data_IF_536945168986
#
_entry.id   IF_536945168986
#
_cell.length_a   1.000
_cell.length_b   1.000
_cell.length_c   1.000
_cell.angle_alpha   90.00
_cell.angle_beta   90.00
_cell.angle_gamma   90.00
#
_symmetry.space_group_name_H-M   'P 1'
#
loop_
_entity.id
_entity.type
_entity.pdbx_description
1 polymer ?
#
# COMPACT_ATOMS: atom_id res chain seq x y z
N UNK A 1 -15.46 44.18 -20.26
CA UNK A 1 -15.90 42.30 -20.12
C UNK A 1 -14.83 41.42 -20.87
N UNK A 2 -14.40 40.80 -20.20
CA UNK A 2 -12.64 39.86 -20.13
C UNK A 2 -13.13 39.18 -21.11
N UNK A 3 -12.91 38.74 -22.60
CA UNK A 3 -13.26 37.93 -23.32
C UNK A 3 -12.19 36.37 -22.66
N UNK A 4 -12.39 34.99 -23.37
CA UNK A 4 -12.08 33.82 -22.73
C UNK A 4 -11.11 32.93 -23.68
N UNK A 5 -10.81 32.47 -23.51
CA UNK A 5 -9.91 31.84 -24.65
C UNK A 5 -10.19 30.45 -24.75
N UNK A 6 -10.22 29.29 -26.05
CA UNK A 6 -11.16 28.76 -26.57
C UNK A 6 -11.12 27.31 -25.32
N UNK A 7 -9.82 26.93 -25.78
CA UNK A 7 -9.99 25.58 -25.06
C UNK A 7 -9.46 25.30 -23.46
N UNK A 8 -9.22 26.58 -22.48
CA UNK A 8 -8.87 26.28 -21.39
C UNK A 8 -9.78 27.85 -20.68
N UNK A 9 -10.34 28.20 -21.58
CA UNK A 9 -11.34 29.27 -20.67
C UNK A 9 -11.13 30.57 -19.82
N UNK A 10 -9.55 30.54 -20.28
CA UNK A 10 -8.60 31.67 -19.87
C UNK A 10 -8.92 32.85 -20.23
N UNK A 11 -9.49 33.35 -18.54
CA UNK A 11 -10.04 35.13 -19.16
C UNK A 11 -8.23 35.79 -20.11
N UNK A 12 -8.94 36.84 -20.91
CA UNK A 12 -8.47 37.51 -21.39
C UNK A 12 -8.29 39.31 -20.98
N UNK A 13 -7.23 39.84 -20.60
CA UNK A 13 -7.56 41.25 -19.55
C UNK A 13 -7.52 41.88 -20.99
N UNK A 14 -8.24 42.75 -21.07
CA UNK A 14 -7.84 44.30 -21.73
C UNK A 14 -7.14 45.23 -21.08
N UNK A 15 -6.40 46.05 -22.05
CA UNK A 15 -6.02 47.49 -21.23
C UNK A 15 -7.01 48.29 -20.71
N UNK A 16 -8.59 48.11 -21.21
CA UNK A 16 -9.48 49.03 -20.37
C UNK A 16 -9.64 48.44 -19.36
N UNK A 17 -9.71 47.44 -18.86
CA UNK A 17 -10.05 46.67 -17.31
C UNK A 17 -9.37 47.53 -16.26
N UNK A 18 -10.35 46.92 -15.16
CA UNK A 18 -9.74 47.91 -13.84
C UNK A 18 -8.30 46.80 -13.55
N UNK A 19 -7.46 47.61 -12.49
CA UNK A 19 -6.63 46.72 -12.04
C UNK A 19 -7.05 45.77 -11.30
N UNK A 20 -7.90 46.02 -10.17
CA UNK A 20 -8.80 44.83 -9.15
C UNK A 20 -8.86 43.70 -10.51
N UNK A 21 -9.76 44.20 -11.35
CA UNK A 21 -10.54 42.77 -12.15
C UNK A 21 -9.27 42.09 -12.73
N UNK A 22 -8.55 43.22 -13.74
CA UNK A 22 -7.56 42.35 -13.74
C UNK A 22 -6.31 41.15 -13.27
N UNK A 23 -6.33 41.47 -11.87
CA UNK A 23 -5.62 40.85 -11.07
C UNK A 23 -6.33 39.36 -10.63
N UNK A 24 -7.36 39.94 -10.39
CA UNK A 24 -8.43 38.82 -10.07
C UNK A 24 -8.34 37.90 -11.28
N UNK A 25 -8.14 38.10 -12.57
CA UNK A 25 -8.75 37.20 -13.44
C UNK A 25 -6.89 36.35 -14.11
N UNK A 26 -6.09 37.31 -13.80
CA UNK A 26 -4.94 36.52 -13.91
C UNK A 26 -4.75 35.90 -12.33
N UNK A 27 -4.65 36.06 -11.52
CA UNK A 27 -4.73 34.72 -10.50
C UNK A 27 -6.33 33.44 -10.61
N UNK A 28 -6.92 33.80 -10.84
CA UNK A 28 -8.30 32.46 -11.74
C UNK A 28 -6.96 31.68 -12.57
N UNK A 29 -6.81 32.86 -13.76
CA UNK A 29 -6.33 31.74 -15.14
C UNK A 29 -4.61 31.38 -14.26
N UNK A 30 -3.83 31.51 -13.56
CA UNK A 30 -2.77 30.89 -13.05
C UNK A 30 -3.16 29.26 -11.85
N UNK A 31 -4.47 29.79 -11.33
CA UNK A 31 -5.13 28.77 -11.12
C UNK A 31 -5.46 27.52 -11.55
N UNK A 32 -6.15 27.69 -12.44
CA UNK A 32 -6.48 27.19 -13.71
C UNK A 32 -5.38 26.26 -14.33
N UNK A 33 -4.80 27.17 -14.88
CA UNK A 33 -3.20 26.61 -15.45
C UNK A 33 -2.38 25.51 -14.73
N UNK A 34 -2.42 25.69 -13.01
CA UNK A 34 -1.75 24.89 -12.56
C UNK A 34 -2.65 23.66 -12.14
N UNK A 35 -3.98 23.82 -12.38
CA UNK A 35 -4.69 22.48 -11.73
C UNK A 35 -4.62 21.41 -13.20
N UNK A 36 -4.67 22.08 -14.22
CA UNK A 36 -4.22 21.42 -15.59
C UNK A 36 -3.29 20.71 -15.97
N UNK A 37 -1.95 21.32 -15.14
CA UNK A 37 -0.82 21.17 -15.78
C UNK A 37 -0.57 19.68 -15.46
N UNK A 38 0.48 19.33 -16.29
CA UNK A 38 0.65 17.84 -15.93
C UNK A 38 1.57 17.38 -14.74
N UNK A 39 1.85 16.61 -14.33
CA UNK A 39 2.04 16.03 -12.90
C UNK A 39 3.46 15.21 -13.20
N UNK A 40 4.62 15.83 -12.98
CA UNK A 40 5.74 14.71 -12.60
C UNK A 40 6.19 14.08 -11.86
N UNK A 41 6.72 12.89 -11.86
CA UNK A 41 7.13 12.38 -10.72
C UNK A 41 8.05 11.07 -11.10
N UNK A 42 9.18 10.49 -10.12
CA UNK A 42 10.06 9.62 -10.46
C UNK A 42 9.51 8.31 -10.23
N UNK A 43 8.36 8.11 -10.20
CA UNK A 43 7.74 6.99 -9.89
C UNK A 43 6.40 6.89 -9.59
N UNK A 44 5.73 5.75 -10.06
CA UNK A 44 4.01 5.54 -9.60
C UNK A 44 3.79 5.99 -7.93
N UNK A 45 3.12 6.96 -7.63
CA UNK A 45 2.73 7.07 -6.72
C UNK A 45 2.27 6.06 -5.18
N UNK A 46 2.89 5.97 -4.18
CA UNK A 46 2.24 5.39 -3.31
C UNK A 46 1.63 5.61 -2.37
N UNK A 47 0.94 7.11 -2.41
CA UNK A 47 0.01 7.87 -1.42
C UNK A 47 -1.04 8.63 -2.29
N UNK A 48 -1.93 8.63 -1.10
CA UNK A 48 -3.04 9.64 -2.53
C UNK A 48 -4.69 8.63 -3.02
N UNK A 49 -5.28 9.72 -3.53
CA UNK A 49 -6.83 9.38 -4.15
C UNK A 49 -6.06 10.13 -5.61
N UNK A 50 -6.57 8.83 -6.56
CA UNK A 50 -6.48 9.45 -8.22
C UNK A 50 -7.48 9.27 -9.17
N UNK A 51 -7.89 9.78 -10.00
CA UNK A 51 -9.17 9.81 -10.57
C UNK A 51 -8.40 8.96 -11.28
N UNK A 52 -9.16 8.07 -12.61
CA UNK A 52 -8.74 7.77 -13.50
C UNK A 52 -8.58 9.06 -14.62
N UNK A 53 -7.83 8.03 -16.01
CA UNK A 53 -7.39 9.28 -16.76
C UNK A 53 -5.94 9.89 -16.23
N UNK A 54 -5.91 9.67 -15.15
CA UNK A 54 -4.85 10.87 -14.50
C UNK A 54 -3.64 10.28 -15.18
N UNK A 55 -3.09 11.64 -15.53
CA UNK A 55 -1.48 11.46 -16.44
C UNK A 55 -0.15 12.02 -15.38
N UNK A 56 0.71 11.10 -15.55
CA UNK A 56 1.98 10.85 -14.52
C UNK A 56 3.48 10.98 -15.63
N UNK A 57 4.19 12.34 -15.61
CA UNK A 57 5.36 12.30 -16.59
C UNK A 57 6.54 11.90 -15.33
N UNK A 58 7.08 10.93 -15.98
CA UNK A 58 8.66 10.67 -15.79
C UNK A 58 9.44 11.61 -15.98
N UNK A 59 9.88 11.73 -14.30
CA UNK A 59 10.78 13.14 -14.46
C UNK A 59 12.59 12.88 -14.87
N UNK A 60 12.78 11.23 -15.23
CA UNK A 60 13.95 10.71 -15.37
C UNK A 60 14.10 9.65 -16.38
N UNK A 61 13.17 10.26 -17.40
CA UNK A 61 13.19 8.70 -19.34
C UNK A 61 14.06 8.48 -19.71
N UNK A 62 14.50 7.41 -19.76
CA UNK A 62 15.71 6.69 -19.83
C UNK A 62 15.52 5.91 -21.39
N UNK A 63 16.67 5.43 -22.21
CA UNK A 63 16.28 4.65 -22.89
C UNK A 63 15.49 3.03 -22.41
N UNK A 64 14.92 2.62 -23.55
CA UNK A 64 13.91 1.31 -23.05
C UNK A 64 13.26 1.64 -22.13
N UNK A 65 13.41 2.66 -21.60
CA UNK A 65 12.04 3.18 -19.98
C UNK A 65 10.55 3.59 -20.97
N UNK A 66 9.83 4.66 -20.16
CA UNK A 66 8.95 5.01 -20.56
C UNK A 66 8.54 6.56 -20.35
N UNK A 67 7.62 7.45 -21.16
CA UNK A 67 7.42 8.71 -20.65
C UNK A 67 6.82 8.99 -19.67
N UNK A 68 6.03 8.19 -18.86
CA UNK A 68 5.61 8.28 -18.10
C UNK A 68 4.42 7.26 -17.84
N UNK A 69 3.07 7.69 -16.51
CA UNK A 69 2.21 6.41 -16.13
C UNK A 69 0.71 7.07 -16.53
N UNK A 70 0.16 6.48 -16.70
CA UNK A 70 -1.74 6.69 -16.96
C UNK A 70 -2.19 5.74 -15.79
N UNK A 71 -2.98 6.56 -15.29
CA UNK A 71 -3.87 5.97 -14.13
C UNK A 71 -5.61 5.06 -15.04
N UNK A 72 -5.39 4.07 -15.11
CA UNK A 72 -6.56 3.26 -15.83
C UNK A 72 -7.87 3.02 -14.57
N UNK A 73 -7.61 3.41 -13.24
CA UNK A 73 -8.63 3.30 -12.27
C UNK A 73 -8.45 3.57 -11.05
N UNK A 74 -9.76 4.48 -11.09
CA UNK A 74 -9.93 5.76 -9.70
C UNK A 74 -9.71 4.70 -8.52
N UNK A 75 -8.99 5.32 -7.35
CA UNK A 75 -8.57 4.71 -6.35
C UNK A 75 -7.59 5.21 -5.83
N UNK A 76 -7.30 4.76 -4.30
CA UNK A 76 -6.28 5.06 -3.28
C UNK A 76 -5.04 4.70 -4.11
N UNK A 77 -3.81 5.16 -4.08
CA UNK A 77 -2.47 4.59 -4.09
C UNK A 77 -1.62 4.41 -2.95
N UNK A 78 -1.48 3.15 -2.68
CA UNK A 78 -0.42 2.34 -1.40
C UNK A 78 0.58 1.46 -1.83
N UNK A 79 1.56 1.64 -1.08
CA UNK A 79 2.67 0.98 -1.30
C UNK A 79 2.45 -0.65 -1.34
N UNK A 80 3.32 -1.63 -1.84
CA UNK A 80 2.63 -3.48 -1.76
C UNK A 80 2.73 -3.92 -0.78
N UNK A 81 2.44 -4.98 -0.34
CA UNK A 81 2.61 -5.81 0.86
C UNK A 81 3.96 -6.12 0.98
N UNK A 82 4.47 -6.23 2.37
CA UNK A 82 5.68 -6.44 2.08
C UNK A 82 5.78 -7.62 3.57
N UNK A 83 6.70 -8.53 3.34
CA UNK A 83 6.76 -9.36 4.03
C UNK A 83 7.64 -9.11 5.54
N UNK A 84 6.95 -9.57 6.39
CA UNK A 84 7.81 -9.19 8.32
C UNK A 84 7.77 -7.99 8.05
N UNK A 85 6.83 -6.82 7.70
CA UNK A 85 7.02 -5.76 7.91
C UNK A 85 6.22 -5.47 9.21
N UNK A 86 6.51 -4.56 9.98
CA UNK A 86 5.61 -3.91 10.77
C UNK A 86 5.04 -2.61 10.10
N UNK A 87 3.98 -3.11 10.75
CA UNK A 87 2.32 -1.99 10.04
C UNK A 87 1.78 -1.37 11.37
N UNK A 88 1.26 -0.15 11.11
CA UNK A 88 0.36 0.51 12.26
C UNK A 88 -0.86 0.82 11.55
N UNK A 89 -1.78 1.14 12.62
CA UNK A 89 -3.20 1.32 12.15
C UNK A 89 -3.22 2.58 11.42
N UNK A 90 -3.92 1.94 9.97
CA UNK A 90 -4.10 3.50 8.88
C UNK A 90 -2.89 3.38 8.23
N UNK A 91 -1.91 2.50 7.92
CA UNK A 91 -1.26 1.97 6.87
C UNK A 91 -1.90 1.66 5.62
N UNK A 92 -2.11 1.87 4.31
CA UNK A 92 -2.83 1.50 3.18
C UNK A 92 -1.32 -0.13 2.42
N UNK A 93 -1.80 -1.15 2.21
CA UNK A 93 -1.45 -1.71 0.95
C UNK A 93 -2.15 -2.20 0.02
N UNK A 94 -1.68 -2.58 -1.12
CA UNK A 94 -2.17 -3.45 -2.17
C UNK A 94 -1.33 -4.82 -2.05
N UNK A 95 -2.21 -5.79 -2.81
CA UNK A 95 -1.47 -7.04 -3.50
C UNK A 95 -0.43 -6.95 -4.19
N UNK A 96 0.35 -7.75 -4.30
CA UNK A 96 1.22 -7.76 -5.57
C UNK A 96 0.86 -8.05 -6.52
N UNK A 97 0.20 -8.98 -6.46
CA UNK A 97 -1.13 -9.52 -8.15
C UNK A 97 -2.08 -8.37 -7.99
N UNK A 98 -1.91 -7.84 -8.84
CA UNK A 98 -3.48 -6.49 -8.51
C UNK A 98 -4.95 -7.08 -8.55
N UNK A 99 -5.50 -6.97 -7.46
CA UNK A 99 -6.58 -7.43 -7.68
C UNK A 99 -8.03 -6.60 -7.29
N UNK A 100 -7.94 -5.23 -7.74
CA UNK A 100 -8.52 -3.79 -7.94
C UNK A 100 -8.49 -3.49 -6.30
N UNK A 101 -7.85 -4.22 -5.02
CA UNK A 101 -8.91 -2.96 -4.02
C UNK A 101 -7.79 -2.72 -2.90
N UNK A 102 -7.41 -1.91 -2.65
CA UNK A 102 -6.99 -1.48 -1.28
C UNK A 102 -7.19 -1.83 0.39
N UNK A 103 -6.39 -2.23 1.12
CA UNK A 103 -6.20 -2.33 2.14
C UNK A 103 -5.67 -1.78 3.40
N UNK A 104 -6.45 -1.60 4.11
CA UNK A 104 -5.92 -0.38 5.66
C UNK A 104 -5.83 -1.50 6.71
N UNK A 105 -4.44 -0.59 7.25
CA UNK A 105 -4.27 -2.20 8.89
C UNK A 105 -5.35 -0.56 9.71
N UNK A 106 -6.15 -2.34 10.70
CA UNK A 106 -7.02 -1.82 11.81
C UNK A 106 -6.42 -2.10 12.60
N UNK A 107 -5.27 -3.07 12.75
CA UNK A 107 -4.42 -3.21 13.86
C UNK A 107 -3.16 -3.32 13.62
N UNK A 108 -2.24 -2.49 14.44
CA UNK A 108 -0.87 -2.53 14.29
C UNK A 108 -0.15 -4.05 14.78
N UNK A 109 0.82 -4.39 13.79
CA UNK A 109 1.51 -5.77 14.22
C UNK A 109 2.56 -5.91 13.30
N UNK A 110 2.80 -6.54 12.85
CA UNK A 110 3.67 -7.69 11.51
C UNK A 110 2.92 -8.30 10.98
N UNK A 111 3.24 -8.19 9.75
CA UNK A 111 2.83 -9.13 8.39
C UNK A 111 3.68 -10.24 8.23
N UNK A 112 2.43 -11.57 8.01
CA UNK A 112 3.09 -12.47 8.13
C UNK A 112 4.15 -13.00 7.04
N UNK A 113 4.78 -13.70 7.33
CA UNK A 113 5.99 -14.27 6.02
C UNK A 113 5.22 -14.66 4.66
N UNK A 114 3.98 -15.39 4.34
CA UNK A 114 3.62 -15.42 3.12
C UNK A 114 2.61 -14.07 3.02
N UNK A 115 2.18 -13.76 2.00
CA UNK A 115 1.72 -12.62 1.29
C UNK A 115 0.57 -13.10 1.41
N UNK A 116 -1.15 -12.69 2.13
CA UNK A 116 -1.89 -13.30 2.17
C UNK A 116 -3.03 -13.02 0.70
N UNK A 117 -4.09 -14.17 0.83
CA UNK A 117 -4.91 -14.31 -0.19
C UNK A 117 -6.00 -13.27 0.40
N UNK A 118 -5.65 -12.00 -0.56
CA UNK A 118 -6.41 -10.97 -0.41
C UNK A 118 -8.18 -11.19 -0.47
N UNK A 119 -9.04 -11.06 0.46
CA UNK A 119 -10.20 -10.68 0.28
C UNK A 119 -11.20 -9.67 -0.61
N UNK A 120 -11.59 -9.87 -1.64
CA UNK A 120 -12.46 -8.80 -2.54
C UNK A 120 -13.83 -9.02 -2.03
N UNK A 121 -14.52 -8.87 -0.73
CA UNK A 121 -15.45 -8.76 -0.25
C UNK A 121 -15.41 -7.10 0.68
N UNK A 122 -16.31 -6.42 0.22
CA UNK A 122 -16.71 -5.07 0.93
C UNK A 122 -16.18 -4.67 2.40
N UNK A 123 -15.68 -4.33 2.84
CA UNK A 123 -15.53 -4.21 4.35
C UNK A 123 -14.69 -5.77 5.28
N UNK A 124 -14.49 -6.50 4.40
CA UNK A 124 -14.09 -7.87 4.96
C UNK A 124 -12.60 -7.43 6.01
N UNK A 125 -12.38 -7.91 7.11
CA UNK A 125 -11.47 -8.12 7.88
C UNK A 125 -10.40 -9.25 7.78
N UNK A 126 -9.11 -9.38 8.18
CA UNK A 126 -8.40 -10.21 7.82
C UNK A 126 -7.29 -10.73 9.16
N UNK A 127 -7.17 -11.10 9.49
CA UNK A 127 -5.37 -11.45 10.44
C UNK A 127 -4.57 -12.14 9.25
N UNK A 128 -3.43 -11.32 8.91
CA UNK A 128 -2.14 -11.56 8.33
C UNK A 128 -1.60 -12.79 9.05
N UNK A 129 -2.19 -14.42 8.73
CA UNK A 129 -1.32 -15.46 9.26
C UNK A 129 -1.10 -16.57 8.09
N UNK A 130 -1.22 -15.81 6.93
CA UNK A 130 -1.63 -17.16 5.55
C UNK A 130 -0.10 -18.22 5.99
N UNK A 131 -0.78 -19.78 5.69
CA UNK A 131 -0.23 -21.10 6.09
C UNK A 131 0.35 -21.25 7.87
N UNK A 132 -0.45 -20.39 8.37
CA UNK A 132 -0.40 -20.47 10.16
C UNK A 132 -1.37 -21.74 10.19
N UNK A 133 -0.38 -22.41 11.00
CA UNK A 133 -1.45 -23.84 11.95
C UNK A 133 -1.29 -23.32 13.38
N UNK A 134 -1.52 -24.54 14.41
CA UNK A 134 -1.83 -24.23 15.30
C UNK A 134 -0.45 -25.15 15.80
N UNK A 135 -0.25 -24.55 17.29
CA UNK A 135 0.75 -25.12 17.52
C UNK A 135 1.01 -26.74 18.09
N UNK A 136 1.57 -27.91 18.14
CA UNK A 136 1.14 -29.02 17.82
C UNK A 136 2.33 -29.86 18.60
N UNK A 137 2.47 -30.49 19.20
CA UNK A 137 3.12 -31.57 20.26
C UNK A 137 4.03 -32.94 19.90
N UNK A 138 5.77 -32.57 19.80
CA UNK A 138 6.22 -33.38 19.30
C UNK A 138 6.43 -33.45 17.81
N UNK A 139 5.98 -31.86 16.81
CA UNK A 139 5.96 -31.59 15.38
C UNK A 139 7.44 -31.30 14.63
N UNK A 140 7.80 -31.80 13.57
CA UNK A 140 8.96 -30.99 12.99
C UNK A 140 8.62 -30.16 12.65
N UNK A 141 8.95 -28.96 12.92
CA UNK A 141 8.75 -27.34 11.98
C UNK A 141 10.12 -26.96 11.51
N UNK A 142 10.06 -26.49 10.28
CA UNK A 142 11.06 -26.27 9.13
C UNK A 142 11.09 -24.64 9.12
N UNK A 143 12.29 -23.92 9.07
CA UNK A 143 12.22 -22.59 9.16
C UNK A 143 11.20 -21.91 8.25
N UNK A 144 10.91 -21.11 8.97
CA UNK A 144 9.65 -19.65 8.55
C UNK A 144 8.50 -20.47 8.54
N UNK A 145 7.97 -21.56 9.23
CA UNK A 145 7.01 -21.93 9.20
C UNK A 145 6.22 -21.27 10.30
N UNK A 146 4.96 -20.72 10.34
CA UNK A 146 4.17 -20.09 11.48
C UNK A 146 3.32 -20.73 12.24
N UNK A 147 3.19 -20.34 13.35
CA UNK A 147 2.69 -21.33 14.04
C UNK A 147 1.84 -20.67 15.51
N UNK A 148 0.42 -20.49 15.45
CA UNK A 148 -0.18 -19.97 16.28
C UNK A 148 -0.42 -20.53 17.81
N UNK A 149 -0.31 -19.78 19.04
CA UNK A 149 -0.58 -20.42 20.35
C UNK A 149 -2.01 -21.88 19.78
N UNK A 150 -1.84 -22.70 20.93
CA UNK A 150 -3.16 -23.14 21.39
C UNK A 150 -4.69 -22.50 22.18
N UNK A 151 -3.60 -21.10 22.55
CA UNK A 151 -4.90 -20.16 23.28
C UNK A 151 -4.83 -19.20 22.31
N UNK A 152 -5.18 -18.41 21.44
CA UNK A 152 -5.23 -17.60 21.39
C UNK A 152 -4.45 -16.49 22.07
N UNK A 153 -3.33 -15.65 21.63
CA UNK A 153 -3.26 -14.10 22.32
C UNK A 153 -3.12 -13.41 21.41
N UNK A 154 -3.28 -12.99 20.34
CA UNK A 154 -3.10 -12.31 18.94
C UNK A 154 -1.55 -12.47 18.60
N UNK A 155 -1.06 -12.92 18.81
CA UNK A 155 0.32 -13.72 18.12
C UNK A 155 0.73 -14.61 17.30
N UNK A 156 1.64 -14.48 16.70
CA UNK A 156 1.97 -15.22 15.24
C UNK A 156 3.59 -15.92 15.81
N UNK A 157 4.00 -16.83 15.74
CA UNK A 157 5.43 -17.17 16.14
C UNK A 157 5.78 -18.32 14.80
N UNK A 158 7.02 -17.33 13.97
CA UNK A 158 7.97 -17.94 12.77
C UNK A 158 9.11 -18.63 13.70
N UNK A 159 9.22 -19.74 13.13
CA UNK A 159 10.17 -20.99 13.34
C UNK A 159 11.45 -20.32 12.81
N UNK A 160 12.30 -19.89 13.54
CA UNK A 160 13.60 -19.11 13.13
C UNK A 160 15.15 -20.50 12.93
N UNK A 161 14.60 -21.41 13.86
CA UNK A 161 15.79 -22.36 14.02
C UNK A 161 14.68 -23.67 13.42
N UNK A 162 15.00 -24.63 12.58
CA UNK A 162 13.96 -25.52 12.16
C UNK A 162 14.27 -26.64 13.71
N UNK A 163 13.68 -27.54 14.01
CA UNK A 163 13.50 -28.45 14.77
C UNK A 163 12.10 -29.12 15.52
N UNK A 164 12.27 -30.52 16.00
CA UNK A 164 11.07 -30.66 17.01
C UNK A 164 10.57 -30.01 18.05
N UNK A 165 9.03 -29.69 17.69
CA UNK A 165 8.87 -29.14 19.11
C UNK A 165 8.79 -29.79 19.89
N UNK A 166 8.39 -29.42 21.79
CA UNK A 166 8.37 -29.95 22.46
C UNK A 166 7.26 -30.99 22.92
N UNK A 167 7.10 -31.88 24.26
CA UNK A 167 6.44 -31.98 24.90
C UNK A 167 5.07 -31.68 24.77
N UNK A 168 5.05 -30.43 25.44
CA UNK A 168 4.14 -29.35 25.56
C UNK A 168 4.53 -28.22 25.61
N UNK A 169 3.25 -27.38 25.13
CA UNK A 169 3.63 -26.18 24.67
C UNK A 169 4.58 -25.30 25.25
N UNK A 170 4.89 -24.26 24.72
CA UNK A 170 6.29 -23.71 25.44
C UNK A 170 5.71 -22.47 25.90
N UNK A 171 5.76 -21.84 26.82
CA UNK A 171 5.62 -20.35 27.45
C UNK A 171 6.18 -19.33 26.49
N UNK A 172 4.81 -19.32 25.82
CA UNK A 172 5.19 -18.11 24.43
C UNK A 172 5.49 -16.82 25.77
N UNK A 173 6.66 -15.95 24.45
CA UNK A 173 6.85 -14.73 24.72
C UNK A 173 6.35 -13.82 23.88
N UNK A 174 5.71 -12.20 24.65
CA UNK A 174 5.08 -11.67 24.11
C UNK A 174 5.19 -10.25 23.72
N UNK A 175 6.85 -10.29 23.78
CA UNK A 175 7.76 -9.32 23.16
C UNK A 175 7.58 -9.16 21.85
N UNK A 176 7.63 -8.19 20.90
CA UNK A 176 7.86 -8.88 19.37
C UNK A 176 9.27 -8.99 19.18
N UNK A 177 10.05 -9.73 18.30
CA UNK A 177 10.93 -10.51 17.79
C UNK A 177 11.96 -11.18 18.93
N UNK A 178 10.95 -11.36 20.39
CA UNK A 178 11.83 -12.32 20.94
C UNK A 178 11.58 -13.64 20.80
N UNK A 179 12.63 -14.36 21.62
CA UNK A 179 13.21 -16.15 20.95
C UNK A 179 12.44 -16.98 22.16
N UNK A 180 11.46 -17.52 21.64
CA UNK A 180 10.58 -18.67 22.59
C UNK A 180 11.54 -20.29 22.06
N UNK A 181 12.68 -20.72 22.77
CA UNK A 181 13.20 -22.06 23.14
C UNK A 181 11.72 -22.66 23.22
N UNK A 182 11.96 -24.05 22.07
CA UNK A 182 10.91 -25.69 21.99
C UNK A 182 11.54 -26.52 21.60
N UNK A 183 12.44 -26.93 22.40
CA UNK A 183 12.89 -28.30 22.57
C UNK A 183 14.52 -28.11 21.18
N UNK A 184 14.11 -28.16 20.00
CA UNK A 184 14.91 -28.61 18.93
C UNK A 184 14.60 -27.19 18.10
N UNK A 185 13.50 -26.74 17.85
CA UNK A 185 12.89 -25.55 17.16
C UNK A 185 12.93 -24.36 18.06
N UNK A 186 13.10 -22.83 17.49
CA UNK A 186 12.92 -21.87 17.80
C UNK A 186 12.29 -20.75 17.10
N UNK A 187 11.68 -20.13 18.19
CA UNK A 187 10.45 -19.34 17.46
C UNK A 187 10.71 -17.29 17.58
N UNK A 188 10.53 -17.30 16.45
CA UNK A 188 10.16 -15.24 17.07
C UNK A 188 8.63 -14.92 17.36
N UNK A 189 9.00 -14.17 17.75
CA UNK A 189 7.63 -13.70 18.45
C UNK A 189 6.89 -12.26 17.78
N UNK A 190 5.78 -12.36 17.13
CA UNK A 190 5.42 -11.16 16.69
C UNK A 190 3.61 -10.52 17.10
N UNK A 191 3.26 -9.62 16.94
CA UNK A 191 2.07 -9.42 16.79
C UNK A 191 1.53 -9.45 15.63
N UNK A 192 0.20 -10.03 15.27
CA UNK A 192 -0.64 -10.47 14.27
C UNK A 192 -1.34 -8.39 13.76
N UNK A 193 -0.55 -8.70 12.44
CA UNK A 193 -1.74 -7.38 11.75
C UNK A 193 -2.63 -7.79 11.26
N UNK A 194 -3.43 -6.96 11.49
CA UNK A 194 -5.01 -6.79 10.78
C UNK A 194 -5.40 -6.24 9.68
N UNK A 195 -5.98 -6.48 8.94
CA UNK A 195 -6.55 -5.83 7.31
C UNK A 195 -7.80 -5.75 7.05
N UNK A 196 -8.38 -4.60 6.76
CA UNK A 196 -9.48 -4.50 6.74
C UNK A 196 -9.35 -3.80 4.80
N UNK A 197 -10.89 -4.75 4.12
CA UNK A 197 -10.64 -3.96 2.60
C UNK A 197 -11.36 -2.45 3.04
N UNK A 198 -11.40 -1.70 2.23
CA UNK A 198 -10.87 -0.07 2.30
C UNK A 198 -11.13 0.45 0.48
N UNK A 199 -11.81 0.11 -0.14
CA UNK A 199 -12.15 0.27 -1.51
C UNK A 199 -11.27 0.07 -2.84
N UNK A 200 -11.32 0.47 -3.52
CA UNK A 200 -10.30 0.42 -5.13
C UNK A 200 -9.25 1.14 -4.78
N UNK A 201 -8.11 0.12 -5.31
CA UNK A 201 -6.77 0.79 -5.42
C UNK A 201 -6.67 1.31 -7.07
N UNK A 202 -5.91 1.98 -7.19
CA UNK A 202 -5.26 2.95 -8.29
C UNK A 202 -4.64 1.53 -9.30
N UNK A 203 -4.62 1.96 -10.91
CA UNK A 203 -3.76 0.97 -11.59
C UNK A 203 -3.13 2.06 -12.50
N UNK A 204 -1.94 2.21 -12.26
CA UNK A 204 -1.10 2.78 -13.43
C UNK A 204 -0.11 2.02 -14.50
N UNK A 205 -0.82 2.49 -15.44
CA UNK A 205 -0.25 1.73 -16.50
C UNK A 205 1.19 2.56 -17.24
N UNK A 206 2.41 2.15 -17.73
CA UNK A 206 3.58 3.07 -18.57
C UNK A 206 2.79 2.72 -19.74
N UNK A 207 3.27 4.54 -20.23
CA UNK A 207 2.63 4.43 -21.76
C UNK A 207 3.95 5.49 -22.43
N UNK A 208 4.01 5.62 -23.68
CA UNK A 208 5.68 5.85 -24.62
C UNK A 208 6.53 5.54 -24.15
N UNK A 209 6.44 4.39 -24.85
CA UNK A 209 7.61 3.71 -24.50
C UNK A 209 8.79 4.48 -25.34
N UNK A 210 10.01 4.35 -24.85
CA UNK A 210 11.26 5.32 -25.32
C UNK A 210 12.40 3.95 -25.89
N UNK A 211 12.45 3.92 -27.13
CA UNK A 211 13.53 3.05 -28.18
C UNK A 211 14.05 3.84 -28.96
#
# INVERSE_FOLDING_TARGET
MSTESNKLKLKIPSITDEVENFIRDMGYNFNLLDFISDDYVSATPTSGDFPRAKRLYNTSPVYDGYIGWVNVRTGKAAPYWQQLKSYTVGDYIIPRVDNGHVFICVQSGTSGFTEPIFPVSTDVQFNDTRLASTWAATTQYKKNDIVLPTVDNGRFYICIQAGESGNTEPPWQTVDGATTYDKNASWATYRITRWKEAGSAVLFYPFGKIG
#
